data_IF_061892107676
#
_entry.id   IF_061892107676
#
_cell.length_a   1.000
_cell.length_b   1.000
_cell.length_c   1.000
_cell.angle_alpha   90.00
_cell.angle_beta   90.00
_cell.angle_gamma   90.00
#
_symmetry.space_group_name_H-M   'P 1'
#
loop_
_entity.id
_entity.type
_entity.pdbx_description
1 polymer ?
#
# COMPACT_ATOMS: atom_id res chain seq x y z
N UNK A 1 4.45 -13.30 9.03
CA UNK A 1 4.05 -12.69 7.95
C UNK A 1 3.53 -11.39 7.73
N UNK A 2 2.02 -11.78 8.38
CA UNK A 2 1.21 -10.65 8.84
C UNK A 2 2.04 -9.63 9.84
N UNK A 3 2.92 -10.16 10.78
CA UNK A 3 3.26 -9.04 11.89
C UNK A 3 4.26 -8.32 11.53
N UNK A 4 4.96 -9.21 10.57
CA UNK A 4 5.99 -8.18 9.50
C UNK A 4 5.61 -7.12 9.14
N UNK A 5 4.15 -6.78 8.32
CA UNK A 5 3.25 -6.12 7.45
C UNK A 5 2.99 -4.78 8.58
N UNK A 6 2.34 -5.33 9.79
CA UNK A 6 1.85 -4.77 10.92
C UNK A 6 2.77 -4.24 11.52
N UNK A 7 3.99 -4.48 11.63
CA UNK A 7 5.54 -3.96 12.38
C UNK A 7 5.74 -2.70 11.49
N UNK A 8 5.89 -3.00 9.97
CA UNK A 8 6.32 -2.19 8.84
C UNK A 8 4.86 -0.53 8.93
N UNK A 9 3.79 -1.12 9.33
CA UNK A 9 2.92 0.08 9.02
C UNK A 9 2.91 0.63 10.73
N UNK A 10 3.04 0.25 12.07
CA UNK A 10 3.96 0.80 13.17
C UNK A 10 4.84 1.45 13.04
N UNK A 11 5.73 1.64 12.33
CA UNK A 11 7.08 2.07 12.12
C UNK A 11 6.87 3.23 11.26
N UNK A 12 5.71 3.26 10.11
CA UNK A 12 5.53 4.60 9.58
C UNK A 12 4.00 5.07 10.32
N UNK A 13 4.10 4.65 11.59
CA UNK A 13 2.81 5.37 12.45
C UNK A 13 1.29 5.24 12.24
N UNK A 14 1.45 4.34 10.48
CA UNK A 14 -0.22 3.72 10.69
C UNK A 14 -1.09 2.42 11.73
N UNK A 15 -1.88 3.00 11.93
CA UNK A 15 -2.90 1.83 12.84
C UNK A 15 -3.63 1.68 12.29
N UNK A 16 -3.94 0.41 11.04
CA UNK A 16 -5.11 -0.18 10.27
C UNK A 16 -5.62 -1.40 11.89
N UNK A 17 -7.30 -1.11 11.42
CA UNK A 17 -8.08 -1.90 12.36
C UNK A 17 -7.98 -3.28 11.79
N UNK A 18 -8.18 -4.26 12.58
CA UNK A 18 -8.03 -5.56 12.48
C UNK A 18 -9.40 -5.97 12.40
N UNK A 19 -10.06 -7.23 11.49
CA UNK A 19 -8.54 -7.68 10.42
C UNK A 19 -8.62 -6.50 9.00
N UNK A 20 -7.21 -6.99 8.86
CA UNK A 20 -6.42 -6.13 7.51
C UNK A 20 -7.65 -6.59 6.45
N UNK A 21 -7.84 -5.96 5.40
CA UNK A 21 -8.42 -5.93 4.12
C UNK A 21 -7.86 -6.02 3.03
N UNK A 22 -7.68 -7.05 2.28
CA UNK A 22 -6.85 -7.62 0.76
C UNK A 22 -7.61 -6.96 -0.22
N UNK A 23 -6.45 -6.77 -1.16
CA UNK A 23 -7.15 -6.55 -2.41
C UNK A 23 -7.94 -4.98 -2.73
N UNK A 24 -8.15 -4.27 -1.62
CA UNK A 24 -8.25 -2.79 -2.20
C UNK A 24 -7.66 -1.93 -1.01
N UNK A 25 -7.76 -0.44 -1.73
CA UNK A 25 -7.44 0.62 -0.91
C UNK A 25 -8.25 0.72 0.37
N UNK A 26 -7.54 0.91 1.68
CA UNK A 26 -8.29 1.38 2.58
C UNK A 26 -7.49 1.86 3.08
N UNK A 27 -8.65 3.05 3.63
CA UNK A 27 -8.14 3.86 4.88
C UNK A 27 -8.21 3.56 6.12
N UNK A 28 -7.10 3.85 7.06
CA UNK A 28 -6.30 3.92 8.12
C UNK A 28 -6.18 4.80 8.94
N UNK A 29 -6.00 4.63 10.31
CA UNK A 29 -5.71 5.86 11.18
C UNK A 29 -4.43 6.04 11.24
N UNK A 30 -3.56 7.00 11.33
CA UNK A 30 -2.33 7.39 11.96
C UNK A 30 -2.23 7.35 13.44
N UNK A 31 -0.78 7.29 13.37
CA UNK A 31 -0.33 8.27 15.00
C UNK A 31 -0.40 10.00 14.63
N UNK A 32 -0.78 10.37 13.91
CA UNK A 32 -0.81 11.79 13.89
C UNK A 32 -2.09 12.23 13.85
N UNK A 33 -2.90 11.49 13.89
CA UNK A 33 -4.50 11.74 13.47
C UNK A 33 -5.30 11.70 14.61
N UNK A 34 -6.46 12.72 14.50
CA UNK A 34 -7.22 13.55 15.72
C UNK A 34 -8.53 12.87 15.88
N UNK A 35 -8.78 12.73 16.81
CA UNK A 35 -10.14 12.01 16.35
C UNK A 35 -10.87 11.27 15.81
N UNK A 36 -11.57 11.02 14.68
CA UNK A 36 -12.05 10.38 13.66
C UNK A 36 -11.07 10.46 12.28
N UNK A 37 -10.30 11.23 12.16
CA UNK A 37 -9.44 11.03 10.84
C UNK A 37 -8.65 10.14 10.41
N UNK A 38 -8.72 9.84 9.06
CA UNK A 38 -8.01 8.33 8.56
C UNK A 38 -7.18 8.81 7.53
N UNK A 39 -6.36 9.90 7.57
CA UNK A 39 -5.04 10.17 6.89
C UNK A 39 -4.20 8.78 6.26
N UNK A 40 -4.12 7.94 7.02
CA UNK A 40 -3.47 6.66 6.48
C UNK A 40 -4.31 5.82 5.52
N UNK A 41 -3.47 5.22 4.25
CA UNK A 41 -4.08 4.49 3.70
C UNK A 41 -3.24 3.07 3.76
N UNK A 42 -3.67 2.01 3.12
CA UNK A 42 -2.52 1.28 2.44
C UNK A 42 -3.97 0.04 1.72
N UNK A 43 -2.62 -0.69 0.70
CA UNK A 43 -3.58 -1.95 -0.35
C UNK A 43 -2.28 -2.52 -0.10
N UNK A 44 -3.10 -4.05 0.53
CA UNK A 44 -2.06 -5.11 0.32
C UNK A 44 -2.71 -5.96 -0.39
N UNK A 45 -1.79 -7.24 -0.75
CA UNK A 45 -2.68 -8.35 -1.85
C UNK A 45 -1.54 -9.62 -0.50
N UNK A 46 -2.61 -10.48 -1.09
CA UNK A 46 -1.87 -12.07 -0.43
C UNK A 46 -1.34 -12.82 -1.80
N UNK A 47 -0.59 -13.56 -1.66
CA UNK A 47 -0.21 -14.45 -2.78
C UNK A 47 0.56 -15.71 -2.17
N UNK A 48 0.04 -17.21 -2.37
CA UNK A 48 0.38 -18.03 -2.19
C UNK A 48 1.37 -18.63 -3.40
N UNK A 49 2.48 -18.71 -2.80
CA UNK A 49 3.19 -19.77 -3.15
C UNK A 49 3.40 -20.83 -3.22
N UNK A 50 3.94 -21.67 -4.85
CA UNK A 50 4.29 -23.02 -4.97
C UNK A 50 4.56 -24.15 -3.74
N UNK A 51 5.53 -23.50 -2.70
CA UNK A 51 5.42 -23.98 -1.46
C UNK A 51 4.75 -23.80 -0.31
N UNK A 52 3.38 -23.75 -0.65
CA UNK A 52 2.15 -23.16 0.45
C UNK A 52 2.55 -21.88 1.16
N UNK A 53 3.56 -21.36 1.00
CA UNK A 53 3.74 -19.91 1.41
C UNK A 53 2.94 -18.58 1.17
N UNK A 54 2.52 -17.93 2.33
CA UNK A 54 1.36 -16.81 2.33
C UNK A 54 2.30 -15.79 2.07
N UNK A 55 2.80 -14.90 1.13
CA UNK A 55 3.40 -13.24 0.98
C UNK A 55 2.10 -12.32 0.73
N UNK A 56 2.46 -11.68 1.53
CA UNK A 56 2.11 -10.39 1.42
C UNK A 56 3.02 -9.06 0.86
N UNK A 57 2.46 -8.28 -0.32
CA UNK A 57 2.96 -7.40 -1.06
C UNK A 57 1.75 -6.36 -1.35
N UNK A 58 2.65 -4.76 -0.69
CA UNK A 58 1.49 -3.70 -1.35
C UNK A 58 2.12 -2.30 -0.88
N UNK A 59 1.03 -2.12 -0.75
CA UNK A 59 2.08 -0.46 -0.46
C UNK A 59 1.32 0.66 0.56
N UNK A 60 1.66 1.34 0.95
CA UNK A 60 0.68 1.99 2.42
C UNK A 60 1.49 3.62 2.14
N UNK A 61 0.64 4.28 3.02
CA UNK A 61 1.48 5.76 2.90
C UNK A 61 0.28 6.83 3.80
N UNK A 62 0.41 8.25 3.78
CA UNK A 62 -0.53 9.37 4.40
C UNK A 62 -0.48 9.92 3.20
N UNK A 63 -1.85 10.77 2.69
CA UNK A 63 -2.79 11.37 2.20
C UNK A 63 -2.35 12.69 2.42
N UNK A 64 -1.65 13.07 3.71
CA UNK A 64 -1.06 14.12 4.25
C UNK A 64 0.60 14.49 3.92
N UNK A 65 1.02 13.85 3.86
CA UNK A 65 2.43 13.79 3.33
C UNK A 65 2.92 13.73 1.81
N UNK A 66 1.79 12.85 0.96
CA UNK A 66 1.71 12.57 -0.21
C UNK A 66 3.02 11.40 -0.59
N UNK A 67 3.88 11.01 0.64
CA UNK A 67 4.54 10.07 0.20
C UNK A 67 3.71 8.12 0.19
N UNK A 68 4.27 7.27 -0.30
CA UNK A 68 3.95 6.08 0.06
C UNK A 68 5.66 5.38 -0.37
N UNK A 69 4.99 4.26 0.92
CA UNK A 69 6.13 3.05 1.12
C UNK A 69 5.39 1.96 0.57
N UNK A 70 6.58 1.03 0.06
CA UNK A 70 6.24 -0.20 -0.32
C UNK A 70 6.63 -1.03 0.41
N UNK A 71 5.46 -2.39 0.69
CA UNK A 71 5.95 -3.62 1.94
C UNK A 71 7.26 -4.40 1.60
N UNK A 72 7.97 -4.39 2.62
CA UNK A 72 9.29 -4.92 1.98
C UNK A 72 9.01 -6.22 3.01
N UNK A 73 9.37 -7.28 1.50
CA UNK A 73 9.05 -8.37 1.99
C UNK A 73 10.14 -9.25 2.17
N UNK A 74 10.61 -9.98 2.84
CA UNK A 74 11.89 -10.85 3.77
C UNK A 74 12.34 -11.82 2.58
N UNK A 75 13.71 -11.18 1.97
CA UNK A 75 14.43 -12.23 1.21
C UNK A 75 14.58 -13.39 0.89
N UNK A 76 14.69 -14.53 0.17
CA UNK A 76 14.27 -16.06 0.63
C UNK A 76 13.30 -16.93 0.04
N UNK A 77 12.29 -15.82 0.32
CA UNK A 77 10.75 -16.48 0.05
C UNK A 77 9.96 -16.32 -1.06
N UNK A 78 11.01 -15.96 -2.29
CA UNK A 78 10.64 -15.75 -3.46
C UNK A 78 11.74 -16.13 -4.62
N UNK A 79 11.60 -16.71 -5.37
CA UNK A 79 11.97 -17.53 -6.98
C UNK A 79 13.29 -16.10 -7.46
N UNK A 80 14.14 -15.98 -7.57
CA UNK A 80 14.63 -14.56 -8.10
C UNK A 80 13.77 -14.17 -9.30
N UNK A 81 13.04 -15.48 -10.20
CA UNK A 81 12.75 -15.01 -11.68
C UNK A 81 11.12 -14.38 -11.19
N UNK A 82 10.32 -14.74 -9.98
CA UNK A 82 9.36 -14.66 -9.88
C UNK A 82 8.97 -12.78 -9.02
N UNK A 83 10.37 -12.65 -8.71
CA UNK A 83 10.54 -10.99 -8.01
C UNK A 83 10.95 -10.19 -9.01
N UNK A 84 11.44 -11.34 -10.26
CA UNK A 84 11.43 -9.82 -11.62
C UNK A 84 10.04 -9.68 -11.93
N UNK A 85 9.27 -11.06 -12.44
CA UNK A 85 7.76 -10.88 -12.72
C UNK A 85 7.46 -9.77 -12.08
N UNK A 86 7.32 -10.04 -10.92
CA UNK A 86 6.43 -8.92 -10.41
C UNK A 86 6.79 -7.52 -9.76
N UNK A 87 8.04 -7.42 -10.18
CA UNK A 87 8.71 -5.99 -9.91
C UNK A 87 8.16 -5.60 -11.79
N UNK A 88 8.27 -6.17 -12.92
CA UNK A 88 7.89 -5.88 -14.31
C UNK A 88 6.17 -5.28 -13.64
N UNK A 89 5.52 -7.00 -13.09
CA UNK A 89 4.21 -6.08 -13.11
C UNK A 89 3.95 -4.74 -12.21
N UNK A 90 4.80 -4.65 -11.12
CA UNK A 90 4.32 -3.12 -10.41
C UNK A 90 4.93 -2.63 -10.81
N UNK A 91 5.85 -2.25 -11.81
CA UNK A 91 6.55 -0.54 -12.49
C UNK A 91 5.31 -0.51 -13.73
N UNK A 92 4.48 -1.46 -14.38
CA UNK A 92 3.96 -1.55 -15.14
C UNK A 92 2.58 -0.71 -14.42
N UNK A 93 1.94 -1.16 -13.47
CA UNK A 93 0.89 -0.78 -12.67
C UNK A 93 1.15 0.85 -11.92
N UNK A 94 2.72 1.05 -12.04
CA UNK A 94 3.26 2.05 -10.73
C UNK A 94 2.67 3.35 -12.20
N UNK A 95 2.80 3.20 -13.41
CA UNK A 95 2.87 3.60 -14.73
C UNK A 95 1.49 4.05 -14.93
N UNK A 96 1.03 3.43 -14.59
CA UNK A 96 -1.18 3.31 -15.10
C UNK A 96 -1.91 4.01 -13.55
N UNK A 97 -0.71 4.09 -12.53
CA UNK A 97 -1.34 4.83 -10.83
C UNK A 97 -0.96 6.12 -10.80
N UNK A 98 0.30 6.32 -11.85
CA UNK A 98 0.46 7.71 -11.65
C UNK A 98 -0.68 8.72 -12.57
N UNK A 99 -0.70 8.36 -14.06
CA UNK A 99 -1.85 9.06 -14.96
C UNK A 99 -3.39 9.00 -14.25
N UNK A 100 -3.51 7.82 -13.31
CA UNK A 100 -5.09 7.90 -12.84
C UNK A 100 -4.45 8.93 -11.40
N UNK A 101 -3.87 9.20 -10.85
CA UNK A 101 -3.57 10.21 -10.00
C UNK A 101 -3.60 11.66 -10.36
N UNK A 102 -2.55 11.75 -11.29
CA UNK A 102 -2.32 13.16 -12.14
C UNK A 102 -4.16 14.03 -12.79
N UNK A 103 -4.88 12.46 -12.71
CA UNK A 103 -6.12 13.12 -13.27
C UNK A 103 -7.27 12.66 -12.41
N UNK A 104 -7.40 12.90 -11.33
CA UNK A 104 -7.77 12.55 -10.19
C UNK A 104 -7.92 14.20 -9.79
N UNK A 105 -6.16 14.60 -8.91
CA UNK A 105 -5.57 15.59 -8.83
C UNK A 105 -6.50 16.69 -9.75
N UNK A 106 -6.10 16.89 -10.85
CA UNK A 106 -6.77 18.02 -12.19
C UNK A 106 -8.49 17.84 -11.56
N UNK A 107 -8.89 17.05 -11.31
CA UNK A 107 -10.28 17.12 -11.13
C UNK A 107 -11.08 17.56 -9.83
N UNK A 108 -10.03 17.50 -9.02
CA UNK A 108 -10.32 18.30 -7.56
C UNK A 108 -9.85 19.69 -7.60
N UNK A 109 -8.90 19.80 -8.33
CA UNK A 109 -8.86 21.32 -8.39
C UNK A 109 -9.58 22.53 -9.03
N UNK A 110 -10.59 21.26 -10.15
CA UNK A 110 -11.58 22.10 -10.73
C UNK A 110 -12.81 22.18 -10.21
N UNK A 111 -12.66 21.30 -8.87
CA UNK A 111 -13.90 21.51 -8.12
C UNK A 111 -13.98 22.45 -6.83
N UNK A 112 -12.42 22.75 -6.56
CA UNK A 112 -12.52 23.47 -5.87
C UNK A 112 -12.09 24.98 -5.59
N UNK A 113 -12.29 25.15 -7.18
CA UNK A 113 -12.28 26.73 -7.91
C UNK A 113 -13.70 26.98 -8.46
N UNK A 114 -14.89 26.49 -8.35
CA UNK A 114 -16.07 26.73 -8.76
C UNK A 114 -17.19 26.87 -7.40
#
# INVERSE_FOLDING_TARGET
>A
MLDEVLGQFADYGLEPAQPLVFGKLTRCKTSQDKGKEKNGWYVIHEHWTEKNESLIFGSFGDWRSGESQKIKVKAGRMSPEEREVMRARQEDAKRRAAEVAANAARRAASRAAG
#
